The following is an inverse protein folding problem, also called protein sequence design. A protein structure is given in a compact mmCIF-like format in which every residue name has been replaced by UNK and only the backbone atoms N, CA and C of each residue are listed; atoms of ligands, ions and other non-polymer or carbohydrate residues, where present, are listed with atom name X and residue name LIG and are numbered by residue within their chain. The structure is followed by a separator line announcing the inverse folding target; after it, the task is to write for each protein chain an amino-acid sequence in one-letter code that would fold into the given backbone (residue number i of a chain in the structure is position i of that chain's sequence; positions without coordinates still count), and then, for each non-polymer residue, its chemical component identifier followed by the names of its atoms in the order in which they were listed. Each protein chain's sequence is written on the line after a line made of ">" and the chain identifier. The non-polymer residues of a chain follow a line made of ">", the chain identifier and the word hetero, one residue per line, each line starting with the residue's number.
data_IF_759681827354
#
_entry.id   IF_759681827354
#
_cell.length_a   1.000
_cell.length_b   1.000
_cell.length_c   1.000
_cell.angle_alpha   90.00
_cell.angle_beta   90.00
_cell.angle_gamma   90.00
#
_symmetry.space_group_name_H-M   'P 1'
#
loop_
_entity.id
_entity.type
_entity.pdbx_description
1 polymer ?
#
# COMPACT_ATOMS: atom_id res chain seq x y z
N UNK A 1 -12.41 29.43 57.69
CA UNK A 1 -12.54 28.30 56.36
C UNK A 1 -13.31 27.85 55.70
N UNK A 2 -13.96 28.10 55.00
CA UNK A 2 -15.37 27.40 53.95
C UNK A 2 -14.72 26.10 53.20
N UNK A 3 -15.38 25.17 54.11
CA UNK A 3 -15.30 23.44 53.70
C UNK A 3 -15.90 23.57 52.68
N UNK A 4 -15.40 23.40 51.28
CA UNK A 4 -16.24 22.40 49.92
C UNK A 4 -17.19 21.71 50.21
N UNK A 5 -18.09 21.58 49.90
CA UNK A 5 -18.88 20.56 49.83
C UNK A 5 -19.15 19.07 48.83
N UNK A 6 -18.77 18.21 50.00
CA UNK A 6 -17.80 16.83 49.26
C UNK A 6 -18.52 16.46 47.78
N UNK A 7 -19.55 17.03 47.17
CA UNK A 7 -19.92 16.43 45.73
C UNK A 7 -18.73 17.47 44.84
N UNK A 8 -18.57 18.86 45.40
CA UNK A 8 -17.89 19.27 44.54
C UNK A 8 -16.20 19.30 44.21
N UNK A 9 -16.10 18.64 45.50
CA UNK A 9 -14.36 18.14 44.91
C UNK A 9 -14.30 17.10 44.63
N UNK A 10 -15.19 15.76 44.66
CA UNK A 10 -15.68 14.71 43.61
C UNK A 10 -15.75 15.02 42.35
N UNK A 11 -16.26 15.79 42.27
CA UNK A 11 -16.60 16.55 40.53
C UNK A 11 -15.14 16.83 40.48
N UNK A 12 -14.39 18.18 41.09
CA UNK A 12 -13.21 18.14 40.59
C UNK A 12 -12.29 16.92 40.23
N UNK A 13 -12.01 16.22 40.87
CA UNK A 13 -11.12 15.07 41.11
C UNK A 13 -11.41 14.06 39.78
N UNK A 14 -12.66 14.13 39.44
CA UNK A 14 -13.61 13.51 38.40
C UNK A 14 -12.81 14.11 36.66
N UNK A 15 -13.15 15.53 37.24
CA UNK A 15 -12.31 16.16 35.86
C UNK A 15 -11.00 16.26 35.59
N UNK A 16 -10.25 16.12 36.79
CA UNK A 16 -9.06 16.12 36.98
C UNK A 16 -8.61 14.62 36.35
N UNK A 17 -9.12 13.63 36.78
CA UNK A 17 -8.61 12.23 35.76
C UNK A 17 -8.84 12.48 34.56
N UNK A 18 -10.07 12.77 33.80
CA UNK A 18 -10.68 12.96 32.29
C UNK A 18 -9.25 13.55 31.57
N UNK A 19 -8.91 14.44 32.33
CA UNK A 19 -8.40 15.53 31.53
C UNK A 19 -6.73 14.73 31.28
N UNK A 20 -6.66 14.16 32.15
CA UNK A 20 -5.20 13.37 32.82
C UNK A 20 -5.06 11.84 31.61
N UNK A 21 -6.30 11.43 31.94
CA UNK A 21 -6.36 9.86 30.60
C UNK A 21 -6.24 10.65 29.07
N UNK A 22 -6.96 11.50 29.19
CA UNK A 22 -7.25 12.22 27.75
C UNK A 22 -5.83 12.69 27.25
N UNK A 23 -5.19 13.58 27.75
CA UNK A 23 -3.74 14.12 28.03
C UNK A 23 -2.91 12.34 27.61
N UNK A 24 -3.26 11.43 28.29
CA UNK A 24 -2.27 10.28 27.91
C UNK A 24 -2.25 9.58 27.06
N UNK A 25 -3.53 9.48 26.42
CA UNK A 25 -3.87 9.15 25.58
C UNK A 25 -3.62 9.46 24.14
N UNK A 26 -3.73 10.84 24.39
CA UNK A 26 -2.86 12.14 23.13
C UNK A 26 -1.65 12.05 22.94
N UNK A 27 -0.82 11.66 23.86
CA UNK A 27 0.60 11.60 23.85
C UNK A 27 1.07 10.53 23.11
N UNK A 28 0.24 9.53 23.83
CA UNK A 28 0.64 7.89 23.00
C UNK A 28 0.23 7.71 21.60
N UNK A 29 -0.84 8.80 21.11
CA UNK A 29 -1.13 8.48 19.85
C UNK A 29 0.11 9.44 18.84
N UNK A 30 0.42 10.56 19.42
CA UNK A 30 1.55 11.60 18.90
C UNK A 30 2.40 10.69 18.72
N UNK A 31 2.82 9.77 19.72
CA UNK A 31 4.31 9.38 19.78
C UNK A 31 4.00 7.97 19.11
N UNK A 32 3.17 7.20 18.75
CA UNK A 32 3.02 6.17 17.85
C UNK A 32 2.67 6.70 16.57
N UNK A 33 2.77 7.93 16.25
CA UNK A 33 2.65 8.67 14.51
C UNK A 33 3.23 9.33 14.45
N UNK A 34 4.43 9.42 14.86
CA UNK A 34 5.68 9.72 14.59
C UNK A 34 6.36 9.13 14.69
N UNK A 35 6.43 7.93 14.98
CA UNK A 35 7.54 6.52 15.04
C UNK A 35 7.34 6.03 13.69
N UNK A 36 5.69 6.06 13.22
CA UNK A 36 5.48 5.12 12.13
C UNK A 36 5.82 6.27 10.88
N UNK A 37 5.66 7.28 10.96
CA UNK A 37 6.51 8.45 9.71
C UNK A 37 7.60 7.95 9.52
N UNK A 38 8.19 8.41 10.80
CA UNK A 38 9.68 8.08 10.33
C UNK A 38 10.45 6.65 10.35
N UNK A 39 9.71 5.85 10.16
CA UNK A 39 9.89 4.41 9.19
C UNK A 39 9.37 4.19 8.22
N UNK A 40 8.58 5.01 7.96
CA UNK A 40 7.78 5.06 6.43
C UNK A 40 8.53 5.88 5.50
N UNK A 41 9.70 6.99 6.15
CA UNK A 41 10.39 7.86 5.22
C UNK A 41 11.77 7.21 5.09
N UNK A 42 12.00 6.09 6.35
CA UNK A 42 13.39 5.62 5.81
C UNK A 42 12.82 4.27 5.58
N UNK A 43 12.42 3.35 5.36
CA UNK A 43 11.65 2.71 4.20
C UNK A 43 11.50 3.33 2.83
N UNK A 44 10.83 4.35 2.53
CA UNK A 44 11.40 4.93 1.26
C UNK A 44 12.50 5.48 1.05
N UNK A 45 13.22 5.76 1.64
CA UNK A 45 14.59 6.38 1.43
C UNK A 45 15.52 5.37 1.07
N UNK A 46 15.16 4.03 2.05
CA UNK A 46 16.16 2.50 1.42
C UNK A 46 15.81 2.34 0.21
N UNK A 47 14.97 2.41 -0.35
CA UNK A 47 13.66 1.85 -1.27
C UNK A 47 14.39 2.87 -2.99
N UNK A 48 14.35 3.98 -2.30
CA UNK A 48 15.29 4.85 -3.21
C UNK A 48 17.07 4.90 -3.29
N UNK A 49 17.69 4.58 -2.37
CA UNK A 49 19.17 4.28 -1.95
C UNK A 49 18.80 2.72 -3.20
N UNK A 50 18.27 1.49 -2.36
CA UNK A 50 18.29 0.28 -3.19
C UNK A 50 18.17 0.43 -4.86
N UNK A 51 17.63 1.24 -5.25
CA UNK A 51 17.20 1.71 -6.82
C UNK A 51 18.52 2.23 -7.41
N UNK A 52 19.38 2.89 -7.07
CA UNK A 52 20.91 3.12 -7.00
C UNK A 52 22.06 1.97 -7.25
N UNK A 53 21.68 1.12 -6.22
CA UNK A 53 22.66 -0.22 -6.13
C UNK A 53 22.46 -1.10 -6.96
N UNK A 54 24.17 -1.62 -7.90
CA UNK A 54 24.00 -2.59 -8.68
C UNK A 54 23.71 -3.74 -7.65
N UNK A 55 23.17 -4.54 -8.55
CA UNK A 55 22.56 -6.25 -7.74
C UNK A 55 21.34 -6.23 -6.47
N UNK A 56 21.26 -4.58 -6.25
CA UNK A 56 19.95 -4.84 -5.25
C UNK A 56 18.72 -5.60 -5.54
N UNK A 57 18.55 -5.39 -6.95
CA UNK A 57 16.94 -6.15 -7.42
C UNK A 57 17.18 -7.47 -7.17
N UNK A 58 18.30 -8.27 -6.78
CA UNK A 58 17.76 -9.93 -5.98
C UNK A 58 17.95 -10.01 -4.77
N UNK A 59 17.71 -8.24 -3.62
CA UNK A 59 17.35 -8.56 -2.52
C UNK A 59 15.86 -7.85 -2.75
N UNK A 60 15.59 -7.46 -3.61
CA UNK A 60 14.24 -7.21 -3.30
C UNK A 60 13.47 -7.63 -4.15
N UNK A 61 13.68 -8.60 -4.77
CA UNK A 61 13.26 -9.58 -5.82
C UNK A 61 11.57 -10.07 -5.41
N UNK A 62 11.89 -10.62 -3.78
CA UNK A 62 10.38 -11.13 -3.47
C UNK A 62 9.54 -10.16 -3.52
N UNK A 63 10.02 -8.69 -2.91
CA UNK A 63 9.01 -7.79 -2.63
C UNK A 63 8.50 -7.03 -4.51
N UNK A 64 9.04 -7.31 -5.74
CA UNK A 64 8.70 -6.70 -6.65
C UNK A 64 7.93 -7.97 -7.27
N UNK A 65 8.14 -9.17 -6.97
CA UNK A 65 7.27 -10.60 -7.02
C UNK A 65 5.59 -9.94 -6.23
N UNK A 66 6.03 -9.69 -5.11
CA UNK A 66 4.34 -9.49 -4.35
C UNK A 66 3.76 -8.29 -4.92
N UNK A 67 4.38 -7.29 -5.81
CA UNK A 67 3.70 -6.06 -6.40
C UNK A 67 3.27 -6.59 -7.45
N UNK A 68 3.72 -7.11 -8.64
CA UNK A 68 3.25 -8.50 -9.35
C UNK A 68 2.10 -8.59 -8.99
N UNK A 69 2.29 -10.20 -8.03
CA UNK A 69 0.83 -10.65 -7.66
C UNK A 69 -0.23 -9.78 -7.04
N UNK A 70 -0.04 -8.35 -6.55
CA UNK A 70 -1.10 -7.08 -6.38
C UNK A 70 -1.41 -6.71 -7.60
N UNK A 71 -0.41 -6.58 -8.49
CA UNK A 71 -0.74 -5.97 -9.84
C UNK A 71 -1.58 -6.75 -10.82
N UNK A 72 -1.39 -7.67 -10.86
CA UNK A 72 -1.92 -8.90 -11.47
C UNK A 72 -3.58 -9.18 -10.82
N UNK A 73 -3.54 -9.47 -9.21
CA UNK A 73 -4.49 -10.03 -8.42
C UNK A 73 -5.75 -8.51 -8.61
N UNK A 74 -5.41 -7.52 -9.04
CA UNK A 74 -6.19 -6.21 -9.07
C UNK A 74 -6.92 -6.15 -10.61
N UNK A 75 -5.86 -6.76 -11.62
CA UNK A 75 -6.80 -6.97 -12.63
C UNK A 75 -8.48 -7.91 -12.33
N UNK A 76 -7.71 -8.95 -11.84
CA UNK A 76 -9.09 -10.17 -11.42
C UNK A 76 -9.95 -9.67 -10.59
N UNK A 77 -9.51 -8.85 -9.67
CA UNK A 77 -10.63 -8.22 -8.61
C UNK A 77 -11.75 -7.50 -9.75
N UNK A 78 -10.83 -6.22 -10.45
CA UNK A 78 -11.72 -5.41 -11.24
C UNK A 78 -12.53 -6.45 -12.55
N UNK A 79 -12.07 -7.32 -12.80
CA UNK A 79 -13.30 -8.08 -13.89
C UNK A 79 -14.26 -8.46 -13.00
N UNK A 80 -14.08 -9.38 -11.91
CA UNK A 80 -15.17 -10.08 -10.55
C UNK A 80 -16.06 -8.31 -10.51
N UNK A 81 -15.52 -7.26 -10.22
CA UNK A 81 -16.76 -6.19 -9.30
C UNK A 81 -17.21 -5.74 -10.60
N UNK A 82 -16.66 -5.72 -11.91
CA UNK A 82 -16.89 -5.34 -13.48
C UNK A 82 -18.36 -6.41 -13.97
N UNK A 83 -18.59 -7.71 -13.53
CA UNK A 83 -19.36 -8.57 -13.96
C UNK A 83 -18.52 -9.18 -15.01
N UNK A 84 -17.38 -9.59 -15.28
CA UNK A 84 -16.42 -10.20 -15.79
C UNK A 84 -15.54 -11.21 -14.85
N UNK A 85 -15.20 -12.39 -15.22
CA UNK A 85 -14.54 -13.93 -14.80
C UNK A 85 -12.87 -13.93 -15.08
N UNK A 86 -12.16 -13.67 -13.99
CA UNK A 86 -11.01 -13.75 -14.00
C UNK A 86 -10.45 -15.56 -14.27
N UNK A 87 -9.54 -15.73 -15.32
CA UNK A 87 -9.78 -16.83 -15.79
C UNK A 87 -8.03 -17.87 -15.19
N UNK A 88 -7.25 -16.76 -15.37
CA UNK A 88 -5.71 -17.39 -14.59
C UNK A 88 -5.29 -15.59 -14.49
N UNK A 89 -4.01 -16.54 -13.62
CA UNK A 89 -2.90 -15.58 -13.65
C UNK A 89 -1.74 -15.89 -13.67
N UNK A 90 -0.31 -15.61 -14.31
CA UNK A 90 0.96 -16.12 -14.75
C UNK A 90 1.78 -14.59 -13.85
N UNK A 91 2.77 -15.35 -13.54
CA UNK A 91 3.96 -14.72 -12.91
C UNK A 91 5.00 -15.19 -13.13
N UNK A 92 6.69 -14.38 -14.05
CA UNK A 92 7.05 -14.71 -14.88
C UNK A 92 8.37 -14.40 -14.25
N UNK A 93 9.73 -15.39 -14.42
CA UNK A 93 10.81 -14.72 -13.39
C UNK A 93 11.25 -13.66 -14.00
N UNK A 94 10.69 -12.68 -14.72
CA UNK A 94 11.59 -11.83 -14.90
C UNK A 94 10.48 -10.50 -14.05
N UNK A 95 10.10 -10.66 -13.26
CA UNK A 95 9.04 -10.16 -12.53
C UNK A 95 7.81 -10.14 -13.41
N UNK A 96 7.50 -9.79 -14.62
CA UNK A 96 6.35 -9.98 -15.57
C UNK A 96 5.43 -10.47 -15.06
N UNK A 97 4.30 -10.06 -15.38
CA UNK A 97 2.67 -10.63 -15.11
C UNK A 97 1.61 -10.27 -16.03
N UNK A 98 0.73 -11.51 -15.67
CA UNK A 98 -0.28 -11.72 -17.15
C UNK A 98 -1.56 -12.37 -16.46
N UNK A 99 -2.98 -11.47 -16.09
CA UNK A 99 -3.79 -11.26 -15.83
C UNK A 99 -4.72 -11.74 -17.09
N UNK A 100 -5.28 -12.90 -17.51
CA UNK A 100 -6.14 -13.66 -17.95
C UNK A 100 -7.81 -13.41 -18.25
N UNK A 101 -8.87 -12.55 -18.34
CA UNK A 101 -10.10 -12.18 -17.90
C UNK A 101 -10.73 -12.29 -19.23
N UNK A 102 -12.39 -12.79 -19.14
CA UNK A 102 -13.35 -13.01 -19.35
C UNK A 102 -14.57 -11.90 -18.99
N UNK A 103 -15.23 -11.13 -20.55
CA UNK A 103 -15.99 -9.88 -19.68
C UNK A 103 -15.57 -9.36 -18.72
N UNK A 104 -16.35 -8.48 -18.27
CA UNK A 104 -16.09 -7.26 -18.03
C UNK A 104 -15.77 -5.92 -18.39
N UNK A 105 -15.91 -4.83 -17.84
CA UNK A 105 -15.14 -3.50 -18.39
C UNK A 105 -13.61 -3.22 -18.72
N UNK A 106 -13.44 -3.70 -19.71
CA UNK A 106 -12.07 -3.48 -20.42
C UNK A 106 -11.22 -2.41 -19.62
N UNK A 107 -12.18 -1.00 -19.81
CA UNK A 107 -11.68 0.56 -18.92
C UNK A 107 -10.82 0.02 -17.82
N UNK A 108 -11.63 -0.60 -16.81
CA UNK A 108 -11.31 -0.47 -15.66
C UNK A 108 -10.58 -1.72 -15.28
N UNK A 109 -10.47 -2.88 -15.71
CA UNK A 109 -9.30 -4.08 -15.65
C UNK A 109 -8.46 -3.22 -16.30
N UNK A 110 -7.81 -2.71 -17.29
CA UNK A 110 -6.33 -2.26 -17.85
C UNK A 110 -6.35 -1.42 -16.53
N UNK A 111 -7.28 -0.44 -16.20
CA UNK A 111 -6.37 0.70 -15.24
C UNK A 111 -6.26 0.56 -13.65
N UNK A 112 -6.45 -1.38 -13.11
CA UNK A 112 -7.04 -1.76 -12.17
C UNK A 112 -5.32 -2.27 -11.85
N UNK A 113 -4.56 -2.88 -12.49
CA UNK A 113 -3.51 -2.98 -11.77
C UNK A 113 -2.35 -2.01 -11.70
N UNK A 114 -1.87 -0.98 -12.03
CA UNK A 114 -0.89 0.15 -11.18
C UNK A 114 -1.81 0.84 -10.23
N UNK A 115 -2.73 1.33 -10.38
CA UNK A 115 -3.82 1.58 -9.76
C UNK A 115 -3.95 1.16 -8.13
N UNK A 116 -4.20 -0.29 -8.56
CA UNK A 116 -4.52 -1.27 -7.34
C UNK A 116 -3.35 -1.15 -6.15
N UNK A 117 -2.48 -1.33 -7.31
CA UNK A 117 -1.22 -1.64 -6.25
C UNK A 117 -0.54 -0.71 -6.06
N UNK A 118 -0.59 1.04 -6.32
CA UNK A 118 -0.43 1.84 -5.29
C UNK A 118 -1.88 2.18 -4.36
N UNK A 119 -3.19 1.50 -4.50
CA UNK A 119 -3.85 1.94 -3.73
C UNK A 119 -4.17 1.03 -2.44
N UNK A 120 -3.30 -0.31 -2.77
CA UNK A 120 -3.02 -1.34 -1.75
C UNK A 120 -2.00 -0.90 -1.25
N UNK A 121 -0.51 -0.48 -1.48
CA UNK A 121 0.78 0.41 -0.41
C UNK A 121 -0.04 1.52 0.30
N UNK A 122 -0.74 2.44 -0.66
CA UNK A 122 -1.67 3.44 0.31
C UNK A 122 -2.51 3.19 1.48
N UNK A 123 -3.15 2.14 1.56
CA UNK A 123 -4.22 1.48 2.04
C UNK A 123 -3.23 0.77 3.62
N UNK A 124 -2.57 -0.01 3.25
CA UNK A 124 -1.53 -0.39 4.11
C UNK A 124 -1.15 0.71 4.90
N UNK A 125 -0.50 1.59 4.72
CA UNK A 125 -0.17 2.55 5.27
C UNK A 125 -0.99 3.72 5.73
N UNK A 126 -2.06 3.67 5.64
CA UNK A 126 -3.08 4.07 5.92
C UNK A 126 -3.59 3.24 6.95
N UNK A 127 -3.60 2.28 6.97
CA UNK A 127 -4.20 1.63 7.99
C UNK A 127 -3.25 1.31 9.72
N UNK A 128 -1.82 1.19 9.28
CA UNK A 128 -0.94 1.71 10.04
C UNK A 128 -0.99 2.49 11.18
N UNK A 129 -1.12 3.89 10.05
CA UNK A 129 -1.68 5.29 10.77
C UNK A 129 -2.44 5.37 11.51
N UNK A 130 -3.61 4.30 11.34
CA UNK A 130 -5.39 3.89 12.24
C UNK A 130 -4.91 3.26 13.39
N UNK A 131 -3.20 2.48 13.30
CA UNK A 131 -3.53 1.78 14.91
C UNK A 131 -3.66 0.49 13.92
N UNK A 132 -4.32 -0.01 13.07
CA UNK A 132 -4.01 -1.49 12.75
C UNK A 132 -2.60 -2.07 13.42
N UNK A 133 -2.74 -3.31 13.70
CA UNK A 133 -1.25 -3.97 14.14
C UNK A 133 -0.93 -4.31 12.78
N UNK A 134 0.80 -4.43 12.77
CA UNK A 134 1.42 -4.96 11.43
C UNK A 134 1.28 -6.32 11.14
N UNK A 135 0.59 -6.74 12.14
CA UNK A 135 1.24 -8.79 12.43
C UNK A 135 -0.27 -8.93 11.55
N UNK A 136 -1.58 -7.75 11.65
CA UNK A 136 -2.48 -8.30 10.84
C UNK A 136 -2.47 -7.57 9.83
N UNK A 137 -2.04 -6.83 9.11
CA UNK A 137 -1.69 -6.79 7.61
C UNK A 137 -0.73 -7.61 7.10
N UNK A 138 0.54 -7.74 7.91
CA UNK A 138 1.03 -9.23 7.27
C UNK A 138 -0.08 -10.18 6.99
N UNK A 139 -0.83 -11.07 8.01
CA UNK A 139 -1.62 -11.73 8.09
C UNK A 139 -2.62 -11.83 6.85
N UNK A 140 -3.34 -10.54 6.46
CA UNK A 140 -4.05 -10.20 5.46
C UNK A 140 -3.54 -10.39 4.35
N UNK A 141 -2.39 -9.69 4.10
CA UNK A 141 -1.46 -9.36 2.55
C UNK A 141 -1.05 -11.08 2.67
N UNK A 142 -0.89 -12.14 3.70
CA UNK A 142 -0.37 -13.39 3.15
C UNK A 142 -1.98 -13.81 2.41
N UNK A 143 -2.86 -13.84 3.59
CA UNK A 143 -4.02 -14.67 2.67
C UNK A 143 -4.45 -14.38 1.75
N UNK A 144 -4.57 -12.67 1.54
CA UNK A 144 -4.69 -12.09 -0.51
C UNK A 144 -3.97 -13.01 -0.74
N UNK A 145 -2.42 -12.77 -1.13
CA UNK A 145 -1.71 -13.44 -1.58
C UNK A 145 -1.83 -14.84 -1.83
N UNK A 146 -1.94 -15.93 -1.17
CA UNK A 146 -2.69 -17.38 -0.94
C UNK A 146 -3.36 -17.23 -1.77
N UNK A 147 -4.94 -16.65 -1.78
CA UNK A 147 -5.96 -17.25 -2.20
C UNK A 147 -5.35 -16.36 -3.97
N UNK A 148 -4.93 -15.67 -4.31
CA UNK A 148 -4.26 -15.65 -5.34
C UNK A 148 -4.14 -16.69 -6.08
N UNK A 149 -2.75 -17.20 -5.49
CA UNK A 149 -1.93 -18.13 -5.94
C UNK A 149 -3.13 -19.46 -5.95
N UNK A 150 -3.80 -20.17 -4.94
CA UNK A 150 -4.69 -21.15 -5.27
C UNK A 150 -5.84 -20.89 -6.24
N UNK A 151 -6.11 -19.61 -6.13
CA UNK A 151 -7.65 -20.14 -6.92
C UNK A 151 -7.57 -19.44 -8.29
N UNK A 152 -6.15 -18.63 -8.77
CA UNK A 152 -6.15 -17.82 -10.23
C UNK A 152 -5.02 -18.10 -10.58
N UNK A 153 -3.32 -17.98 -10.02
CA UNK A 153 -2.03 -18.96 -10.34
C UNK A 153 -2.49 -19.94 -11.07
N UNK A 154 -1.64 -20.10 -12.75
CA UNK A 154 -1.64 -21.00 -13.01
C UNK A 154 -0.05 -22.11 -13.66
N UNK A 155 1.04 -20.95 -13.25
CA UNK A 155 2.17 -21.57 -13.58
C UNK A 155 3.06 -21.53 -12.55
N UNK A 156 4.05 -22.63 -12.92
CA UNK A 156 4.70 -22.87 -11.58
C UNK A 156 5.42 -22.00 -10.99
N UNK A 157 6.32 -21.56 -11.85
CA UNK A 157 7.31 -20.42 -11.08
C UNK A 157 6.17 -20.07 -10.00
N UNK A 158 5.31 -18.84 -10.51
CA UNK A 158 4.26 -17.92 -9.87
C UNK A 158 3.49 -18.91 -8.43
N UNK A 159 3.24 -19.90 -8.67
CA UNK A 159 2.49 -20.59 -7.89
C UNK A 159 3.42 -20.88 -6.48
N UNK A 160 4.94 -21.82 -6.88
CA UNK A 160 5.61 -21.44 -6.04
C UNK A 160 6.15 -20.40 -5.37
N UNK A 161 6.23 -19.17 -5.78
CA UNK A 161 6.87 -17.97 -5.03
C UNK A 161 5.71 -17.79 -4.48
N UNK A 162 4.12 -17.57 -4.88
CA UNK A 162 3.18 -16.71 -4.37
C UNK A 162 3.11 -18.07 -2.94
N UNK A 163 3.03 -19.01 -2.75
CA UNK A 163 3.04 -19.73 -2.16
C UNK A 163 4.46 -19.53 -1.18
N UNK A 164 5.58 -19.21 -0.78
CA UNK A 164 6.69 -19.13 -0.72
C UNK A 164 6.24 -17.25 -0.09
N UNK A 165 5.88 -16.42 -0.31
CA UNK A 165 5.01 -15.42 -0.43
C UNK A 165 4.47 -15.42 1.01
N UNK A 166 3.19 -15.98 0.77
CA UNK A 166 2.06 -16.47 1.67
C UNK A 166 2.55 -17.02 3.11
N UNK A 167 3.20 -17.88 2.49
CA UNK A 167 4.32 -18.82 4.08
C UNK A 167 4.78 -17.75 4.72
N UNK A 168 5.54 -16.88 4.03
CA UNK A 168 6.72 -16.53 4.32
C UNK A 168 5.83 -14.95 5.48
N UNK A 169 4.36 -14.01 4.96
CA UNK A 169 4.04 -13.41 5.53
C UNK A 169 3.05 -13.78 6.59
N UNK A 170 2.63 -15.04 6.45
CA UNK A 170 1.69 -15.65 7.27
C UNK A 170 2.68 -16.01 8.43
N UNK A 171 3.69 -16.36 8.23
CA UNK A 171 4.74 -16.33 9.75
C UNK A 171 5.43 -15.18 10.14
N UNK A 172 5.60 -14.32 9.18
CA UNK A 172 6.07 -13.20 9.89
C UNK A 172 4.96 -12.40 10.68
N UNK A 173 3.51 -12.48 9.90
CA UNK A 173 2.61 -11.88 11.28
C UNK A 173 2.25 -12.46 12.32
N UNK A 174 2.20 -14.58 12.40
CA UNK A 174 2.56 -14.69 13.84
C UNK A 174 3.68 -14.80 14.64
N UNK A 175 5.06 -14.95 13.95
CA UNK A 175 6.35 -15.09 14.77
C UNK A 175 7.07 -13.55 14.98
N UNK A 176 6.89 -12.45 14.53
CA UNK A 176 7.80 -11.09 14.44
C UNK A 176 7.40 -10.46 15.48
N UNK A 177 8.41 -9.93 16.36
CA UNK A 177 7.49 -8.69 17.48
C UNK A 177 6.46 -7.24 17.00
N UNK A 178 5.48 -7.12 17.47
CA UNK A 178 4.81 -5.83 16.92
C UNK A 178 5.63 -4.61 16.25
N UNK A 179 6.87 -4.15 16.91
CA UNK A 179 7.60 -3.26 15.92
C UNK A 179 8.12 -3.57 14.76
N UNK A 180 8.91 -4.91 15.14
CA UNK A 180 8.92 -5.25 13.53
C UNK A 180 8.20 -5.63 12.44
N UNK A 181 7.11 -6.05 12.93
CA UNK A 181 6.15 -6.39 12.21
C UNK A 181 5.57 -5.24 11.12
N UNK A 182 5.34 -3.82 12.36
CA UNK A 182 4.60 -3.08 11.82
C UNK A 182 5.70 -2.41 10.68
N UNK A 183 7.04 -2.53 10.85
CA UNK A 183 7.90 -1.86 10.10
C UNK A 183 8.06 -2.77 8.74
N UNK A 184 7.84 -4.05 8.86
CA UNK A 184 7.82 -4.83 7.73
C UNK A 184 6.36 -4.40 6.42
N UNK A 185 5.31 -4.23 7.28
CA UNK A 185 4.05 -4.09 6.73
C UNK A 185 4.12 -2.73 6.15
N UNK A 186 4.78 -1.26 6.90
CA UNK A 186 5.59 -0.40 6.14
C UNK A 186 5.89 -0.44 5.05
N UNK A 187 6.76 -1.40 5.34
CA UNK A 187 7.76 -1.28 3.92
C UNK A 187 7.13 -1.83 2.38
N UNK A 188 6.50 -3.03 3.10
CA UNK A 188 5.64 -3.63 1.65
C UNK A 188 4.31 -2.39 1.33
N UNK A 189 4.23 -1.49 2.15
CA UNK A 189 3.04 -0.67 1.57
C UNK A 189 4.10 0.61 0.70
N UNK A 190 5.36 0.81 1.37
CA UNK A 190 6.29 1.80 0.21
C UNK A 190 6.89 0.98 -0.89
N UNK A 191 6.79 0.00 -0.93
CA UNK A 191 7.20 -1.36 -2.21
C UNK A 191 6.53 -1.02 -2.85
N UNK A 192 5.07 -1.47 -2.64
CA UNK A 192 3.98 -1.36 -3.57
C UNK A 192 3.58 0.15 -4.03
N UNK A 193 3.32 1.47 -3.81
CA UNK A 193 3.53 2.71 -3.87
C UNK A 193 4.64 2.57 -5.07
N UNK A 194 6.05 2.97 -4.31
CA UNK A 194 7.16 3.00 -5.09
C UNK A 194 7.67 2.06 -6.84
N UNK A 195 7.16 0.97 -6.32
CA UNK A 195 7.51 0.12 -7.81
C UNK A 195 6.65 0.26 -8.87
N UNK A 196 4.83 0.76 -8.13
CA UNK A 196 3.96 1.08 -9.27
C UNK A 196 4.56 2.17 -9.81
N UNK A 197 5.22 3.47 -8.97
CA UNK A 197 5.33 4.53 -9.96
C UNK A 197 6.61 4.09 -10.89
N UNK A 198 7.57 3.50 -10.10
CA UNK A 198 8.76 3.01 -11.18
C UNK A 198 8.09 2.26 -12.39
N UNK A 199 7.40 1.63 -12.24
CA UNK A 199 6.59 0.53 -13.55
C UNK A 199 6.01 1.70 -14.44
N UNK A 200 5.09 2.36 -13.63
CA UNK A 200 3.86 3.47 -14.59
C UNK A 200 5.18 4.59 -15.46
N UNK A 201 6.32 5.05 -15.03
CA UNK A 201 7.34 5.58 -15.59
C UNK A 201 7.63 4.69 -16.40
N UNK A 202 8.50 3.62 -16.38
CA UNK A 202 9.20 2.55 -17.39
C UNK A 202 7.61 2.10 -18.60
N UNK A 203 6.52 1.94 -18.10
CA UNK A 203 5.71 2.07 -19.27
C UNK A 203 5.51 3.24 -20.35
N UNK A 204 4.93 4.18 -19.09
CA UNK A 204 5.33 5.30 -19.92
C UNK A 204 6.51 5.76 -21.40
N UNK A 205 7.60 5.40 -21.04
CA UNK A 205 8.65 5.10 -21.67
C UNK A 205 8.34 4.21 -22.64
N UNK A 206 7.70 3.11 -22.60
CA UNK A 206 7.60 2.26 -23.46
C UNK A 206 6.52 2.59 -24.66
N UNK A 207 5.51 3.11 -23.80
CA UNK A 207 4.38 3.44 -25.03
C UNK A 207 4.84 4.74 -25.60
N UNK A 208 5.68 5.49 -25.32
CA UNK A 208 6.56 6.48 -25.94
C UNK A 208 7.21 5.90 -27.10
N UNK A 209 7.76 4.90 -26.68
CA UNK A 209 8.52 4.33 -27.76
C UNK A 209 7.81 3.41 -28.72
N UNK A 210 6.53 3.11 -28.43
CA UNK A 210 5.97 2.46 -29.35
C UNK A 210 5.77 1.03 -29.03
N UNK A 211 6.13 0.31 -28.32
CA UNK A 211 6.74 -0.88 -27.93
C UNK A 211 5.50 -1.78 -26.85
N UNK A 212 5.63 -2.92 -26.97
CA UNK A 212 4.87 -4.06 -26.34
C UNK A 212 3.78 -4.13 -26.14
N UNK A 213 2.91 -5.41 -25.75
CA UNK A 213 1.46 -5.35 -25.30
C UNK A 213 1.50 -5.09 -24.25
N UNK A 214 0.69 -3.88 -23.64
CA UNK A 214 0.50 -3.36 -22.17
C UNK A 214 -0.67 -2.91 -21.91
N UNK A 215 -0.85 -2.56 -20.59
CA UNK A 215 -2.10 -1.93 -20.00
C UNK A 215 -2.62 -0.64 -20.86
N UNK A 216 -1.87 -0.11 -21.32
CA UNK A 216 -1.62 1.51 -21.96
C UNK A 216 -1.98 0.83 -23.61
N UNK A 217 -1.47 -0.13 -23.83
CA UNK A 217 -2.01 -0.50 -25.11
C UNK A 217 -3.41 -0.79 -25.42
N UNK A 218 -3.73 -1.79 -24.41
CA UNK A 218 -5.12 -2.09 -24.48
C UNK A 218 -6.02 -0.97 -23.62
N UNK A 219 -5.81 0.07 -23.16
CA UNK A 219 -6.39 1.09 -23.32
C UNK A 219 -6.57 1.83 -24.64
N UNK A 220 -5.48 1.91 -25.29
CA UNK A 220 -5.59 2.52 -26.66
C UNK A 220 -6.47 2.04 -27.77
N UNK A 221 -6.21 0.47 -27.46
CA UNK A 221 -6.98 -0.40 -28.52
C UNK A 221 -8.53 0.04 -28.58
N UNK A 222 -8.81 -0.12 -26.80
CA UNK A 222 -10.58 0.21 -26.86
C UNK A 222 -11.18 1.58 -26.67
N UNK A 223 -10.01 2.62 -26.86
CA UNK A 223 -10.56 4.50 -26.55
C UNK A 223 -10.18 4.89 -27.84
N UNK A 224 -9.39 4.47 -28.09
CA UNK A 224 -8.50 5.35 -29.26
C UNK A 224 -7.83 6.54 -28.95
N UNK A 225 -7.90 6.49 -27.59
CA UNK A 225 -6.95 7.42 -27.09
C UNK A 225 -5.38 7.04 -26.67
N UNK A 226 -4.36 7.74 -27.47
CA UNK A 226 -2.62 7.21 -27.10
C UNK A 226 -2.46 6.45 -26.04
N UNK A 227 -1.68 5.48 -25.80
CA UNK A 227 -1.39 5.40 -24.77
C UNK A 227 -0.12 5.64 -23.97
N UNK A 228 0.34 6.89 -24.11
CA UNK A 228 0.99 7.75 -23.15
C UNK A 228 0.33 8.43 -22.11
N UNK A 229 -1.01 8.41 -23.15
CA UNK A 229 -1.76 9.58 -21.89
C UNK A 229 -2.42 8.92 -20.84
N UNK A 230 -2.92 7.68 -21.01
CA UNK A 230 -3.18 6.74 -20.14
C UNK A 230 -1.99 6.44 -18.49
N UNK A 231 -1.33 6.06 -19.25
CA UNK A 231 0.15 6.19 -18.33
C UNK A 231 0.10 7.60 -17.94
N UNK A 232 0.25 8.19 -18.48
CA UNK A 232 0.29 9.97 -17.61
C UNK A 232 -0.54 10.06 -16.74
N UNK A 233 -1.89 9.56 -17.06
CA UNK A 233 -3.12 9.83 -15.92
C UNK A 233 -2.75 8.56 -14.98
N UNK A 234 -2.50 7.59 -14.45
CA UNK A 234 -2.00 6.73 -13.71
C UNK A 234 -0.91 7.25 -13.02
N UNK A 235 -0.15 8.17 -13.59
CA UNK A 235 0.96 8.57 -12.77
C UNK A 235 0.57 9.73 -11.59
N UNK A 236 -0.25 10.55 -12.69
CA UNK A 236 -1.09 11.92 -11.56
C UNK A 236 -1.84 11.02 -10.39
N UNK A 237 -2.85 10.28 -10.84
CA UNK A 237 -3.57 9.60 -10.04
C UNK A 237 -2.77 8.83 -8.50
N UNK A 238 -1.38 8.14 -9.38
CA UNK A 238 -1.11 7.45 -8.33
C UNK A 238 -0.42 9.21 -7.42
N UNK A 239 0.48 10.04 -7.62
CA UNK A 239 0.69 10.65 -6.97
C UNK A 239 -0.41 11.64 -6.21
N UNK A 240 -1.52 11.73 -6.85
CA UNK A 240 -3.13 12.01 -5.64
C UNK A 240 -2.69 11.27 -4.44
N UNK A 241 -2.92 10.10 -4.86
CA UNK A 241 -3.38 8.70 -3.65
C UNK A 241 -1.70 9.03 -2.58
N UNK A 242 -0.87 9.03 -2.87
CA UNK A 242 0.20 9.43 -2.00
C UNK A 242 0.01 10.88 -1.36
N UNK A 243 -0.29 11.78 -2.25
CA UNK A 243 -0.55 12.96 -1.27
C UNK A 243 -1.58 12.91 -0.37
N UNK A 244 -2.41 11.80 -0.82
CA UNK A 244 -3.74 11.96 0.17
C UNK A 244 -3.23 11.23 1.62
N UNK A 245 -2.22 10.39 1.49
CA UNK A 245 -2.37 9.35 2.33
C UNK A 245 -0.84 10.07 3.44
N UNK A 246 0.43 10.66 2.45
CA UNK A 246 1.26 11.68 3.40
C UNK A 246 0.43 13.43 3.77
N UNK A 247 -0.41 13.91 3.49
CA UNK A 247 -0.71 15.12 3.48
C UNK A 247 -1.39 15.31 4.85
N UNK A 248 -2.02 14.40 5.50
CA UNK A 248 -2.75 14.45 6.81
C UNK A 248 -0.96 14.68 8.10
N UNK A 249 -0.24 13.81 7.45
CA UNK A 249 1.12 14.15 8.10
C UNK A 249 1.64 15.42 8.16
N UNK A 250 1.29 15.82 7.12
CA UNK A 250 2.65 17.42 6.91
C UNK A 250 1.41 18.77 7.44
N UNK A 251 0.01 18.54 7.19
CA UNK A 251 -1.42 19.26 7.78
C UNK A 251 -1.16 19.69 9.24
N UNK A 252 -0.84 18.75 9.88
CA UNK A 252 -0.79 18.68 11.36
C UNK A 252 0.38 19.05 11.87
N UNK A 253 1.75 19.23 11.23
CA UNK A 253 2.50 20.36 11.53
C UNK A 253 2.39 21.61 11.11
N UNK A 254 1.73 21.47 10.26
CA UNK A 254 1.49 23.10 9.77
C UNK A 254 0.52 23.93 11.08
N UNK A 255 -0.35 23.31 11.97
CA UNK A 255 -1.35 23.86 12.53
C UNK A 255 -0.75 24.09 14.25
N UNK A 256 0.00 23.08 14.31
CA UNK A 256 1.34 23.01 15.73
C UNK A 256 1.88 25.00 15.70
N UNK A 257 2.26 24.61 14.40
CA UNK A 257 3.49 25.83 14.03
C UNK A 257 2.71 27.31 14.17
N UNK A 258 1.42 27.49 14.50
CA UNK A 258 0.39 28.83 14.45
C UNK A 258 0.53 29.31 15.91
N UNK A 259 1.11 30.40 16.70
CA UNK A 259 1.24 30.36 17.48
C UNK A 259 -0.33 31.21 17.81
N UNK A 260 -1.05 30.26 19.25
CA UNK A 260 -2.47 30.94 19.77
C UNK A 260 -2.26 32.43 19.71
N UNK A 261 -3.24 33.15 19.18
CA UNK A 261 -3.30 34.48 19.62
C UNK A 261 -4.26 34.58 20.49
N UNK A 262 -3.48 35.13 21.70
CA UNK A 262 -4.61 35.67 22.86
C UNK A 262 -5.36 36.70 22.24
#
# INVERSE_FOLDING_TARGET
>A
MPTMPTNEYEKILAELKGKSADATSRAGDSALHQTTVRNLLLAAALTIALYFVPYAGFVTYPLRLLVTFIHEGSHALAALMTGGIPRMMAIQPDGSGLTMTSGGLGLVISSAGYLGATFYGAALIAALRRGVPGRTLLLVTGAIVGLMTLLLTRNLFGFVWGALLCGGLLLGGRKLSAEIAAWAAGFIGVQCVLNALFDLRTLFDLTVAGSGQNDAANMASMTWIPAPFWAGLWILTAFAMLALVLGPAFGAKLNLARPKRR
#
